data_IF_231394830053
#
_entry.id   IF_231394830053
#
_cell.length_a   1.000
_cell.length_b   1.000
_cell.length_c   1.000
_cell.angle_alpha   90.00
_cell.angle_beta   90.00
_cell.angle_gamma   90.00
#
_symmetry.space_group_name_H-M   'P 1'
#
loop_
_entity.id
_entity.type
_entity.pdbx_description
1 polymer ?
#
# COMPACT_ATOMS: atom_id res chain seq x y z
N UNK A 1 13.50 26.08 -22.73
CA UNK A 1 11.86 24.96 -22.72
C UNK A 1 12.71 23.98 -22.52
N UNK A 2 11.78 23.35 -21.64
CA UNK A 2 12.10 21.64 -21.01
C UNK A 2 11.31 20.71 -22.06
N UNK A 3 12.33 19.64 -22.64
CA UNK A 3 12.03 18.26 -22.97
C UNK A 3 11.42 17.82 -22.06
N UNK A 4 10.57 16.77 -22.90
CA UNK A 4 9.72 15.34 -22.51
C UNK A 4 11.23 14.51 -22.78
N UNK A 5 11.99 14.21 -21.74
CA UNK A 5 12.76 13.31 -21.91
C UNK A 5 12.98 12.11 -20.64
N UNK A 6 11.90 12.18 -19.98
CA UNK A 6 11.93 11.08 -18.84
C UNK A 6 10.66 10.59 -19.08
N UNK A 7 10.35 9.34 -18.94
CA UNK A 7 9.05 8.24 -18.85
C UNK A 7 8.64 8.28 -17.45
N UNK A 8 7.13 8.25 -17.56
CA UNK A 8 6.20 7.94 -16.31
C UNK A 8 6.94 6.66 -15.36
N UNK A 9 7.49 6.78 -14.27
CA UNK A 9 7.93 5.30 -13.47
C UNK A 9 7.44 4.63 -12.25
N UNK A 10 6.48 3.76 -12.50
CA UNK A 10 5.86 2.93 -11.45
C UNK A 10 6.80 2.56 -10.05
N UNK A 11 6.09 3.21 -8.40
CA UNK A 11 6.89 2.83 -7.37
C UNK A 11 7.22 1.26 -7.46
N UNK A 12 6.33 0.43 -8.16
CA UNK A 12 6.55 -0.99 -7.99
C UNK A 12 7.16 -1.98 -9.50
N UNK A 13 7.66 -2.90 -9.33
CA UNK A 13 7.74 -3.44 -10.89
C UNK A 13 6.50 -4.56 -11.21
N UNK A 14 5.87 -4.41 -10.38
CA UNK A 14 4.15 -5.12 -10.23
C UNK A 14 3.89 -4.94 -9.05
N UNK A 15 2.32 -5.12 -9.11
CA UNK A 15 1.54 -5.02 -7.81
C UNK A 15 0.92 -6.53 -7.92
N UNK A 16 0.91 -7.16 -6.61
CA UNK A 16 0.17 -8.26 -5.84
C UNK A 16 -1.07 -7.95 -5.28
N UNK A 17 -2.57 -8.48 -5.39
CA UNK A 17 -3.37 -8.39 -4.40
C UNK A 17 -4.60 -9.57 -4.00
N UNK A 18 -5.08 -9.50 -2.99
CA UNK A 18 -5.33 -10.35 -2.77
C UNK A 18 -7.26 -10.16 -2.46
N UNK A 19 -8.17 -10.31 -3.26
CA UNK A 19 -9.26 -9.93 -2.90
C UNK A 19 -10.37 -11.46 -2.92
N UNK A 20 -11.89 -11.26 -1.94
CA UNK A 20 -12.62 -12.14 -1.55
C UNK A 20 -13.42 -12.33 -3.11
N UNK A 21 -13.70 -13.40 -3.41
CA UNK A 21 -14.71 -13.36 -4.60
C UNK A 21 -16.25 -12.80 -3.91
N UNK A 22 -15.97 -12.67 -2.64
CA UNK A 22 -17.44 -12.04 -2.44
C UNK A 22 -17.48 -10.43 -2.61
N UNK A 23 -16.75 -9.92 -2.89
CA UNK A 23 -16.40 -8.39 -2.88
C UNK A 23 -17.31 -8.01 -3.94
N UNK A 24 -18.30 -6.63 -4.06
CA UNK A 24 -19.47 -6.01 -4.80
C UNK A 24 -18.76 -5.31 -5.98
N UNK A 25 -19.01 -4.94 -6.90
CA UNK A 25 -18.86 -4.17 -7.92
C UNK A 25 -18.69 -2.82 -7.38
N UNK A 26 -17.72 -2.19 -7.89
CA UNK A 26 -17.27 -0.86 -7.14
C UNK A 26 -16.07 -0.92 -5.69
N UNK A 27 -16.12 -2.11 -5.70
CA UNK A 27 -14.91 -2.05 -4.58
C UNK A 27 -13.51 -1.91 -4.77
N UNK A 28 -13.26 -0.95 -3.93
CA UNK A 28 -11.72 -0.75 -4.78
C UNK A 28 -10.29 -2.08 -4.74
N UNK A 29 -10.10 -2.24 -5.36
CA UNK A 29 -8.82 -3.37 -5.60
C UNK A 29 -7.53 -3.32 -5.47
N UNK A 30 -6.74 -2.19 -5.81
CA UNK A 30 -5.17 -1.97 -5.52
C UNK A 30 -5.82 0.07 -6.33
N UNK A 31 -4.73 0.73 -5.87
CA UNK A 31 -4.16 2.09 -6.36
C UNK A 31 -2.74 1.58 -6.52
N UNK A 32 -2.55 2.09 -8.01
CA UNK A 32 -1.53 2.09 -8.69
C UNK A 32 -0.67 3.30 -8.55
N UNK A 33 0.48 3.31 -8.58
CA UNK A 33 1.24 5.23 -8.31
C UNK A 33 2.50 5.07 -9.17
N UNK A 34 2.66 5.58 -10.54
CA UNK A 34 3.73 6.15 -11.47
C UNK A 34 4.08 8.10 -10.77
N UNK A 35 5.65 8.26 -11.01
CA UNK A 35 6.01 9.63 -10.94
C UNK A 35 6.84 9.53 -12.04
N UNK A 36 6.87 10.74 -12.44
CA UNK A 36 7.73 11.38 -13.70
C UNK A 36 8.30 12.42 -13.54
N UNK A 37 10.04 12.52 -13.43
CA UNK A 37 11.05 13.35 -13.25
C UNK A 37 11.03 14.71 -14.00
N UNK A 38 10.11 14.98 -15.45
CA UNK A 38 10.15 16.02 -16.16
C UNK A 38 9.43 16.85 -15.04
N UNK A 39 9.26 18.12 -15.93
CA UNK A 39 8.63 19.87 -15.16
C UNK A 39 7.24 19.28 -15.60
N UNK A 40 6.15 19.94 -14.51
CA UNK A 40 4.93 19.92 -14.05
C UNK A 40 4.02 19.95 -15.27
N UNK A 41 4.50 20.09 -16.20
CA UNK A 41 3.57 20.03 -17.60
C UNK A 41 3.59 19.08 -18.85
N UNK A 42 5.12 18.53 -18.74
CA UNK A 42 5.45 17.00 -19.08
C UNK A 42 5.27 15.34 -18.08
N UNK A 43 5.09 16.14 -17.05
CA UNK A 43 4.77 15.14 -16.17
C UNK A 43 3.39 15.03 -15.22
N UNK A 44 2.35 15.23 -16.20
CA UNK A 44 0.67 14.89 -16.21
C UNK A 44 0.33 13.26 -16.07
N UNK A 45 0.60 13.00 -15.38
CA UNK A 45 0.48 11.32 -15.51
C UNK A 45 -1.02 11.05 -15.62
N UNK A 46 -1.36 10.51 -16.94
CA UNK A 46 -2.59 9.38 -16.81
C UNK A 46 -2.91 8.30 -16.62
N UNK A 47 -3.64 7.20 -16.57
CA UNK A 47 -3.42 5.78 -16.20
C UNK A 47 -4.62 5.34 -17.01
N UNK A 48 -4.48 4.02 -17.77
CA UNK A 48 -4.97 3.10 -18.63
C UNK A 48 -4.88 1.29 -18.08
N UNK A 49 -5.76 0.65 -18.09
CA UNK A 49 -5.86 -0.54 -18.34
C UNK A 49 -5.56 -1.48 -19.82
N UNK A 50 -4.90 -2.13 -19.98
CA UNK A 50 -4.66 -3.11 -21.16
C UNK A 50 -4.52 -4.20 -21.04
N UNK A 51 -5.22 -5.20 -21.70
CA UNK A 51 -5.18 -6.85 -21.73
C UNK A 51 -3.18 -7.07 -21.64
N UNK A 52 -2.72 -7.85 -21.09
CA UNK A 52 -1.59 -8.46 -20.92
C UNK A 52 -1.62 -9.75 -21.58
N UNK A 53 -1.19 -9.80 -23.32
CA UNK A 53 -1.18 -10.58 -24.34
C UNK A 53 -0.24 -11.85 -23.60
N UNK A 54 1.03 -11.74 -23.14
CA UNK A 54 1.69 -12.86 -22.28
C UNK A 54 1.23 -13.41 -21.07
N UNK A 55 -0.10 -13.14 -20.54
CA UNK A 55 -0.21 -13.95 -19.10
C UNK A 55 -1.18 -14.76 -19.49
N UNK A 56 -1.20 -15.43 -20.92
CA UNK A 56 -1.99 -16.88 -21.66
C UNK A 56 -3.25 -16.47 -21.95
N UNK A 57 -3.90 -17.36 -22.99
CA UNK A 57 -5.35 -17.10 -23.69
C UNK A 57 -6.27 -17.24 -22.14
N UNK A 58 -6.47 -17.35 -21.23
CA UNK A 58 -7.75 -17.84 -20.04
C UNK A 58 -7.44 -16.41 -19.61
N UNK A 59 -6.21 -15.42 -19.85
CA UNK A 59 -6.23 -13.55 -19.01
C UNK A 59 -6.66 -12.42 -19.68
N UNK A 60 -6.53 -12.89 -21.13
CA UNK A 60 -6.99 -11.78 -22.11
C UNK A 60 -7.93 -10.97 -21.51
N UNK A 61 -8.90 -11.01 -21.27
CA UNK A 61 -10.06 -10.59 -20.85
C UNK A 61 -10.72 -10.25 -19.29
N UNK A 62 -9.06 -9.79 -18.80
CA UNK A 62 -9.36 -9.71 -17.37
C UNK A 62 -9.55 -8.21 -17.01
N UNK A 63 -8.81 -7.27 -17.80
CA UNK A 63 -8.55 -6.45 -17.67
C UNK A 63 -10.27 -5.34 -17.84
N UNK A 64 -11.48 -6.24 -18.62
CA UNK A 64 -12.81 -5.81 -18.95
C UNK A 64 -13.50 -6.12 -17.32
N UNK A 65 -13.00 -6.95 -15.99
CA UNK A 65 -13.43 -6.78 -15.05
C UNK A 65 -12.88 -5.69 -13.88
N UNK A 66 -12.47 -4.81 -14.35
CA UNK A 66 -11.46 -3.75 -13.80
C UNK A 66 -11.79 -2.52 -14.70
N UNK A 67 -11.85 -1.10 -14.22
CA UNK A 67 -11.60 -0.17 -14.43
C UNK A 67 -10.66 0.83 -13.29
N UNK A 68 -10.38 2.53 -13.73
CA UNK A 68 -9.74 3.16 -13.00
C UNK A 68 -10.52 4.15 -12.47
N UNK A 69 -10.90 4.74 -11.65
CA UNK A 69 -12.09 5.58 -11.08
C UNK A 69 -11.75 7.15 -12.24
N UNK A 70 -10.91 7.32 -12.15
CA UNK A 70 -10.41 8.39 -12.74
C UNK A 70 -9.03 8.32 -13.01
N UNK A 71 -9.04 9.07 -14.56
CA UNK A 71 -7.27 8.63 -15.18
C UNK A 71 -6.28 9.65 -14.31
N UNK A 72 -6.60 10.14 -13.40
CA UNK A 72 -5.70 9.98 -12.60
C UNK A 72 -5.19 10.31 -11.36
N UNK A 73 -6.15 9.33 -10.91
CA UNK A 73 -6.04 8.58 -9.47
C UNK A 73 -5.47 7.04 -9.39
N UNK A 74 -5.07 6.77 -10.67
CA UNK A 74 -4.41 4.82 -10.29
C UNK A 74 -5.36 4.01 -9.80
N UNK A 75 -6.44 4.54 -9.10
CA UNK A 75 -7.26 3.73 -8.07
C UNK A 75 -8.61 2.66 -9.04
N UNK A 76 -8.11 1.48 -9.15
CA UNK A 76 -8.53 0.27 -9.89
C UNK A 76 -9.60 -0.42 -9.09
N UNK A 77 -10.90 -0.11 -9.49
CA UNK A 77 -11.89 -0.68 -8.83
C UNK A 77 -12.72 -1.90 -9.84
N UNK A 78 -13.25 -2.99 -8.78
CA UNK A 78 -13.79 -4.06 -9.71
C UNK A 78 -15.10 -3.42 -10.74
N UNK A 79 -15.42 -3.49 -11.40
CA UNK A 79 -16.65 -3.32 -12.57
C UNK A 79 -17.70 -5.03 -12.47
N UNK A 80 -17.51 -5.71 -12.50
CA UNK A 80 -18.44 -6.97 -12.43
C UNK A 80 -18.33 -8.06 -11.42
N UNK A 81 -19.33 -8.99 -10.84
CA UNK A 81 -19.19 -9.87 -10.23
C UNK A 81 -18.53 -10.79 -10.27
N UNK A 82 -17.01 -11.06 -9.91
CA UNK A 82 -15.99 -12.17 -10.13
C UNK A 82 -16.65 -13.61 -10.36
N UNK A 83 -16.56 -14.06 -11.42
CA UNK A 83 -16.85 -15.65 -11.90
C UNK A 83 -16.93 -16.93 -10.73
N UNK A 84 -17.47 -17.91 -10.32
CA UNK A 84 -17.09 -18.41 -9.38
C UNK A 84 -15.98 -19.90 -9.86
N UNK A 85 -15.30 -19.51 -11.16
CA UNK A 85 -14.05 -20.46 -11.71
C UNK A 85 -12.96 -19.53 -11.51
N UNK A 86 -12.73 -18.24 -11.40
CA UNK A 86 -11.88 -17.46 -11.83
C UNK A 86 -10.89 -17.36 -10.12
N UNK A 87 -10.23 -17.72 -10.13
CA UNK A 87 -9.35 -17.57 -9.16
C UNK A 87 -7.76 -16.37 -9.02
N UNK A 88 -7.27 -16.22 -10.16
CA UNK A 88 -6.87 -15.02 -10.29
C UNK A 88 -6.94 -14.44 -11.50
N UNK A 89 -6.89 -13.16 -11.48
CA UNK A 89 -6.86 -11.95 -12.88
C UNK A 89 -5.18 -11.63 -12.88
N UNK A 90 -4.87 -11.09 -14.46
CA UNK A 90 -3.72 -10.87 -14.94
C UNK A 90 -3.81 -9.95 -16.19
N UNK A 91 -3.67 -8.55 -15.78
CA UNK A 91 -3.73 -7.50 -16.72
C UNK A 91 -2.57 -6.63 -16.44
N UNK A 92 -2.35 -5.61 -17.57
CA UNK A 92 -1.71 -4.70 -17.48
C UNK A 92 -1.91 -2.73 -16.96
N UNK A 93 -1.52 -2.00 -16.45
CA UNK A 93 -1.51 -0.71 -16.44
C UNK A 93 -0.99 -0.37 -17.44
N UNK A 94 -0.98 1.01 -17.97
CA UNK A 94 -0.12 2.23 -18.52
C UNK A 94 0.02 2.98 -17.86
N UNK A 95 1.21 3.98 -17.74
CA UNK A 95 1.11 5.41 -17.01
C UNK A 95 1.42 6.08 -18.64
N UNK A 96 0.77 7.16 -18.91
CA UNK A 96 1.14 8.24 -19.86
C UNK A 96 1.59 9.49 -19.41
N UNK A 97 2.41 10.23 -19.58
CA UNK A 97 2.89 11.55 -19.12
C UNK A 97 2.32 12.72 -19.78
N UNK A 98 1.41 12.56 -20.98
CA UNK A 98 0.89 13.64 -21.52
C UNK A 98 1.68 14.59 -22.08
N UNK A 99 3.58 14.30 -22.34
CA UNK A 99 4.32 15.14 -22.37
C UNK A 99 4.32 15.93 -23.95
N UNK A 100 5.10 16.96 -24.36
CA UNK A 100 5.11 17.27 -25.14
C UNK A 100 7.12 17.51 -25.77
N UNK A 101 7.37 17.09 -26.68
CA UNK A 101 6.40 17.00 -28.23
C UNK A 101 6.07 15.52 -28.24
N UNK A 102 6.47 14.56 -27.61
CA UNK A 102 6.31 13.26 -27.61
C UNK A 102 5.66 12.85 -26.58
N UNK A 103 4.99 12.16 -25.94
CA UNK A 103 4.52 11.67 -24.83
C UNK A 103 5.28 10.37 -24.23
N UNK A 104 5.65 9.82 -23.50
CA UNK A 104 6.61 8.85 -22.89
C UNK A 104 5.53 8.38 -22.20
N UNK A 105 5.81 6.42 -22.30
CA UNK A 105 4.95 5.69 -21.35
C UNK A 105 5.39 4.40 -20.63
N UNK A 106 5.00 3.84 -19.90
CA UNK A 106 5.33 2.92 -18.64
C UNK A 106 4.51 1.49 -19.14
N UNK A 107 4.69 0.74 -18.34
CA UNK A 107 3.38 -0.61 -17.85
C UNK A 107 3.74 -1.28 -16.98
N UNK A 108 2.96 -1.59 -16.07
CA UNK A 108 3.07 -2.12 -15.20
C UNK A 108 2.09 -3.42 -15.27
N UNK A 109 2.46 -4.72 -14.61
CA UNK A 109 1.30 -5.84 -14.20
C UNK A 109 0.76 -5.87 -12.88
N UNK A 110 -0.41 -6.06 -12.91
CA UNK A 110 -1.16 -6.35 -12.05
C UNK A 110 -1.75 -7.86 -11.61
N UNK A 111 -1.62 -8.58 -10.71
CA UNK A 111 -2.10 -9.58 -10.27
C UNK A 111 -2.96 -9.70 -9.32
N UNK A 112 -4.35 -9.89 -9.17
CA UNK A 112 -5.64 -10.34 -8.23
C UNK A 112 -5.95 -11.68 -8.00
N UNK A 113 -5.47 -11.81 -6.72
CA UNK A 113 -5.94 -13.64 -6.84
C UNK A 113 -7.09 -13.01 -6.03
N UNK A 114 -7.74 -14.05 -6.17
CA UNK A 114 -9.21 -14.08 -5.55
C UNK A 114 -9.27 -15.50 -4.39
N UNK A 115 -9.81 -14.97 -3.62
CA UNK A 115 -9.36 -16.20 -2.47
C UNK A 115 -11.54 -15.79 -1.86
N UNK A 116 -11.62 -17.22 -1.18
CA UNK A 116 -12.64 -17.67 -0.42
C UNK A 116 -12.14 -16.31 0.97
N UNK A 117 -13.38 -15.55 1.29
CA UNK A 117 -13.73 -13.98 2.52
C UNK A 117 -13.19 -14.17 3.50
N UNK A 118 -12.64 -15.54 4.05
CA UNK A 118 -12.12 -15.87 5.32
C UNK A 118 -10.41 -15.87 5.18
N UNK A 119 -10.05 -15.40 4.08
CA UNK A 119 -8.39 -15.80 3.67
C UNK A 119 -8.33 -14.12 2.61
N UNK A 120 -8.96 -13.36 2.58
CA UNK A 120 -8.16 -12.29 2.14
C UNK A 120 -8.14 -11.30 2.96
N UNK A 121 -6.81 -11.16 2.97
CA UNK A 121 -6.13 -10.19 4.01
C UNK A 121 -6.25 -8.98 3.32
N UNK A 122 -6.12 -7.74 4.86
CA UNK A 122 -5.97 -6.50 4.45
C UNK A 122 -5.38 -5.97 3.08
N UNK A 123 -5.35 -4.86 2.35
CA UNK A 123 -4.35 -4.52 1.25
C UNK A 123 -4.21 -2.93 1.46
N UNK A 124 -2.51 -3.04 1.26
CA UNK A 124 -1.91 -1.72 1.33
C UNK A 124 -2.66 -1.12 0.38
N UNK A 125 -3.07 0.53 0.50
CA UNK A 125 -3.49 1.28 -1.17
C UNK A 125 -1.63 1.92 -1.49
N UNK A 126 -1.41 1.68 -2.47
CA UNK A 126 0.00 2.49 -2.55
C UNK A 126 -0.43 3.61 -3.26
N UNK A 127 0.17 4.84 -3.37
CA UNK A 127 -0.10 5.94 -3.95
C UNK A 127 0.86 6.59 -3.61
N UNK A 128 1.16 8.22 -3.33
CA UNK A 128 2.38 9.18 -3.77
C UNK A 128 3.05 9.53 -2.30
N UNK A 129 1.79 8.82 -1.44
CA UNK A 129 2.23 9.23 0.10
C UNK A 129 2.31 8.15 0.61
N UNK A 130 1.92 6.96 0.15
CA UNK A 130 2.52 5.49 0.59
C UNK A 130 3.11 4.76 0.18
N UNK A 131 4.49 5.76 0.18
CA UNK A 131 5.62 4.75 -0.17
C UNK A 131 6.10 3.66 0.60
N UNK A 132 6.98 2.59 0.26
CA UNK A 132 8.13 1.58 0.42
C UNK A 132 9.43 2.10 1.18
N UNK A 133 9.65 2.86 0.31
CA UNK A 133 10.99 3.53 0.65
C UNK A 133 11.14 5.24 0.17
N UNK A 134 11.69 5.65 1.58
CA UNK A 134 11.12 7.55 2.57
C UNK A 134 12.57 8.05 2.39
N UNK A 135 13.31 8.77 1.38
CA UNK A 135 14.45 9.54 1.60
C UNK A 135 13.74 10.77 2.64
N UNK A 136 14.61 11.10 3.63
CA UNK A 136 14.36 12.02 4.51
C UNK A 136 15.81 13.01 4.63
N UNK A 137 15.90 14.34 4.67
CA UNK A 137 16.26 15.08 4.91
C UNK A 137 16.91 15.71 6.47
N UNK A 138 17.64 16.00 6.42
CA UNK A 138 18.35 16.60 8.18
C UNK A 138 17.53 17.76 8.11
N UNK A 139 17.26 18.70 7.43
CA UNK A 139 16.54 19.96 8.52
C UNK A 139 15.15 19.36 8.00
N UNK A 140 14.78 18.51 7.91
CA UNK A 140 13.25 17.64 8.45
C UNK A 140 12.42 18.28 10.03
N UNK A 141 11.86 19.31 9.90
CA UNK A 141 10.86 19.60 11.36
C UNK A 141 10.63 18.21 12.23
N UNK A 142 11.20 18.41 13.32
CA UNK A 142 10.63 17.22 14.11
C UNK A 142 9.06 16.87 13.92
N UNK A 143 8.17 15.97 14.45
CA UNK A 143 6.70 15.82 13.90
C UNK A 143 6.76 16.02 12.25
N UNK A 144 7.49 16.32 11.38
CA UNK A 144 6.81 15.51 10.13
C UNK A 144 6.12 14.57 9.57
N UNK A 145 5.89 14.88 8.59
CA UNK A 145 4.69 13.34 8.31
C UNK A 145 5.95 13.09 6.96
N UNK A 146 6.59 11.52 7.17
CA UNK A 146 7.04 10.47 6.39
C UNK A 146 6.39 9.67 5.68
N UNK A 147 5.17 9.30 6.03
CA UNK A 147 4.45 8.16 5.36
C UNK A 147 3.09 8.50 5.92
N UNK A 148 2.36 8.28 4.99
CA UNK A 148 0.85 8.32 4.81
C UNK A 148 -0.15 7.28 4.04
N UNK A 149 -0.35 6.14 4.68
CA UNK A 149 -1.09 4.86 3.73
C UNK A 149 -2.15 4.46 4.69
N UNK A 150 -3.13 3.63 3.74
CA UNK A 150 -4.28 3.55 3.88
C UNK A 150 -4.50 1.82 3.64
N UNK A 151 -4.62 1.28 5.01
CA UNK A 151 -5.09 -0.62 4.46
C UNK A 151 -7.12 -0.38 4.28
N UNK A 152 -7.07 -0.73 3.09
CA UNK A 152 -8.40 -1.98 2.96
C UNK A 152 -8.81 -3.26 2.88
N UNK A 153 -9.89 -3.59 3.08
CA UNK A 153 -10.08 -4.91 4.01
C UNK A 153 -10.64 -5.15 2.24
N UNK A 154 -9.53 -6.58 2.19
CA UNK A 154 -9.43 -7.75 1.31
C UNK A 154 -10.79 -8.04 0.78
N UNK A 155 -11.68 -8.72 1.69
CA UNK A 155 -13.13 -9.27 1.49
C UNK A 155 -13.99 -8.52 1.73
N UNK A 156 -13.90 -7.11 1.08
CA UNK A 156 -15.08 -5.95 1.25
C UNK A 156 -15.60 -5.65 2.39
N UNK A 157 -15.56 -6.12 3.20
CA UNK A 157 -16.28 -6.00 4.57
C UNK A 157 -16.40 -4.41 5.39
N UNK A 158 -16.78 -3.98 5.85
CA UNK A 158 -16.41 -2.90 6.62
C UNK A 158 -16.48 -2.83 8.10
N UNK A 159 -15.57 -4.07 8.15
CA UNK A 159 -14.95 -4.47 9.78
C UNK A 159 -13.93 -3.24 9.52
N UNK A 160 -13.76 -2.76 11.28
CA UNK A 160 -12.79 -2.26 11.61
C UNK A 160 -11.13 -3.27 10.94
N UNK A 161 -10.60 -2.14 10.42
CA UNK A 161 -9.45 -2.41 10.65
C UNK A 161 -8.31 -2.25 11.52
N UNK A 162 -8.08 -3.22 12.04
CA UNK A 162 -6.84 -2.99 13.44
C UNK A 162 -5.25 -3.04 12.71
N UNK A 163 -4.58 -2.05 13.30
CA UNK A 163 -3.19 -2.14 12.85
C UNK A 163 -2.38 -2.76 14.17
N UNK A 164 -1.42 -3.19 14.11
CA UNK A 164 -0.10 -3.44 14.95
C UNK A 164 0.88 -3.14 14.43
N UNK A 165 2.05 -2.93 15.21
CA UNK A 165 3.26 -2.46 15.25
C UNK A 165 4.09 -3.62 15.93
N UNK A 166 5.35 -3.70 15.58
CA UNK A 166 6.33 -4.63 16.45
C UNK A 166 7.71 -4.38 15.91
N UNK A 167 8.74 -4.19 16.51
CA UNK A 167 9.71 -4.88 15.53
C UNK A 167 9.73 -6.21 15.48
N UNK A 168 9.13 -7.03 14.74
CA UNK A 168 9.29 -8.41 14.86
C UNK A 168 10.54 -8.36 13.84
N UNK A 169 11.76 -9.22 15.08
CA UNK A 169 12.79 -9.87 14.77
C UNK A 169 12.37 -10.77 13.50
N UNK A 170 12.62 -11.20 12.24
CA UNK A 170 12.41 -12.40 11.89
C UNK A 170 13.26 -13.46 12.17
N UNK A 171 12.57 -14.32 13.43
CA UNK A 171 13.15 -15.32 13.71
C UNK A 171 12.45 -16.41 13.08
N UNK A 172 13.27 -16.81 11.95
CA UNK A 172 13.22 -18.08 11.38
C UNK A 172 12.63 -18.88 12.25
N UNK A 173 11.36 -19.17 11.87
CA UNK A 173 10.36 -20.38 12.69
C UNK A 173 8.98 -20.47 12.71
N UNK A 174 8.39 -20.90 11.92
CA UNK A 174 6.67 -21.55 12.52
C UNK A 174 6.52 -21.88 13.43
N UNK A 175 5.56 -20.84 14.28
CA UNK A 175 4.54 -21.52 15.00
C UNK A 175 3.77 -20.60 15.72
N UNK A 176 2.34 -20.07 15.25
CA UNK A 176 1.50 -19.24 16.15
C UNK A 176 0.69 -20.15 17.70
N UNK A 177 1.44 -19.79 18.48
CA UNK A 177 0.96 -20.49 20.23
C UNK A 177 -0.38 -20.71 19.82
N UNK A 178 -0.98 -21.65 19.82
CA UNK A 178 -2.54 -21.76 20.19
C UNK A 178 -3.01 -21.56 21.71
N UNK A 179 -4.34 -20.90 21.46
CA UNK A 179 -5.02 -20.09 23.22
C UNK A 179 -3.93 -20.29 24.27
N UNK A 180 -4.38 -18.42 24.59
CA UNK A 180 -3.98 -18.06 26.04
C UNK A 180 -5.41 -18.30 26.83
N UNK A 181 -5.56 -18.82 27.78
CA UNK A 181 -6.75 -18.67 29.19
C UNK A 181 -6.05 -17.37 29.85
N UNK A 182 -7.59 -16.58 30.11
CA UNK A 182 -7.44 -15.55 31.27
C UNK A 182 -6.71 -16.22 32.62
N UNK A 183 -5.88 -15.56 32.99
CA UNK A 183 -5.17 -14.58 34.62
C UNK A 183 -5.40 -13.78 34.59
N UNK A 184 -6.43 -13.24 35.95
CA UNK A 184 -7.25 -11.79 36.28
C UNK A 184 -5.10 -11.98 36.88
N UNK A 185 -4.60 -10.87 36.06
CA UNK A 185 -3.83 -9.47 36.51
C UNK A 185 -2.32 -8.82 35.86
N UNK A 186 -2.73 -9.50 34.32
CA UNK A 186 -1.22 -8.89 33.35
C UNK A 186 -2.21 -7.77 32.77
N UNK A 187 -1.32 -6.45 33.33
CA UNK A 187 -1.38 -5.42 32.39
C UNK A 187 -2.21 -5.40 30.76
N UNK A 188 -3.26 -5.36 30.60
CA UNK A 188 -4.21 -5.43 29.41
C UNK A 188 -3.15 -5.22 27.61
N UNK A 189 -2.59 -6.09 27.32
CA UNK A 189 -1.91 -6.20 26.57
C UNK A 189 -2.45 -5.97 25.33
N UNK A 190 -4.26 -5.69 25.04
CA UNK A 190 -4.56 -5.53 24.36
C UNK A 190 -6.27 -4.85 24.80
N UNK A 191 -5.83 -3.75 24.91
CA UNK A 191 -7.15 -2.63 25.52
C UNK A 191 -7.83 -1.66 24.33
N UNK A 192 -8.76 -2.42 23.48
CA UNK A 192 -9.41 -1.63 22.43
C UNK A 192 -9.92 -0.14 23.74
N UNK A 193 -9.25 1.26 23.09
CA UNK A 193 -9.73 1.90 23.70
C UNK A 193 -10.53 2.83 22.37
N UNK A 194 -11.76 3.76 22.52
CA UNK A 194 -12.44 4.67 21.77
C UNK A 194 -11.91 5.47 20.64
N UNK A 195 -10.53 5.93 20.67
CA UNK A 195 -9.69 6.31 20.14
C UNK A 195 -8.11 5.69 20.05
N UNK A 196 -7.90 4.56 20.16
CA UNK A 196 -7.44 3.57 19.44
C UNK A 196 -5.90 2.94 19.13
N UNK A 197 -4.93 4.24 18.83
CA UNK A 197 -3.28 4.23 18.99
C UNK A 197 -2.85 3.43 20.08
N UNK A 198 -2.21 2.06 20.19
CA UNK A 198 -1.09 1.92 21.04
C UNK A 198 -0.16 2.26 20.13
N UNK A 199 1.06 2.83 21.04
CA UNK A 199 2.06 3.61 19.97
C UNK A 199 3.48 2.87 19.98
N UNK A 200 3.40 2.89 18.58
CA UNK A 200 4.54 2.48 17.95
C UNK A 200 6.09 3.16 17.67
N UNK A 201 6.98 2.30 17.89
CA UNK A 201 8.22 3.50 17.64
C UNK A 201 9.26 2.36 16.53
N UNK A 202 10.22 2.87 15.96
CA UNK A 202 11.17 2.09 15.39
C UNK A 202 12.24 1.94 16.72
N UNK A 203 12.94 0.76 16.60
CA UNK A 203 13.97 0.77 17.60
C UNK A 203 14.68 1.18 18.50
N UNK A 204 15.10 2.64 17.21
CA UNK A 204 15.89 3.91 18.02
C UNK A 204 15.14 4.88 18.29
N UNK A 205 13.57 4.31 18.38
CA UNK A 205 12.72 5.48 18.77
C UNK A 205 12.85 7.23 17.96
N UNK A 206 13.49 6.83 16.73
CA UNK A 206 13.21 8.18 15.81
C UNK A 206 11.65 8.21 14.82
N UNK A 207 11.09 7.60 14.83
CA UNK A 207 10.28 7.48 13.98
C UNK A 207 8.94 6.22 14.87
N UNK A 208 7.63 7.28 14.78
CA UNK A 208 6.31 7.01 15.03
C UNK A 208 5.29 7.03 14.28
N UNK A 209 4.56 5.39 14.65
CA UNK A 209 2.80 5.12 13.82
C UNK A 209 1.86 6.38 14.35
N UNK A 210 1.35 6.70 13.71
CA UNK A 210 -0.19 7.15 14.08
C UNK A 210 -1.40 7.13 13.82
N UNK A 211 -2.53 7.10 14.01
CA UNK A 211 -3.82 6.95 13.63
C UNK A 211 -4.39 8.32 13.27
N UNK A 212 -4.70 8.74 11.81
CA UNK A 212 -5.56 9.83 11.53
C UNK A 212 -6.51 9.44 10.87
N UNK A 213 -7.70 10.05 11.05
CA UNK A 213 -8.91 10.08 10.67
C UNK A 213 -9.02 10.92 9.26
N UNK A 214 -9.03 11.22 7.92
CA UNK A 214 -9.42 11.75 7.00
C UNK A 214 -10.32 11.35 5.98
N UNK A 215 -11.27 11.91 5.67
CA UNK A 215 -12.12 11.41 4.72
C UNK A 215 -13.06 10.47 5.15
N UNK A 216 -13.32 10.14 6.82
CA UNK A 216 -13.89 9.12 7.46
C UNK A 216 -13.48 7.94 7.75
N UNK A 217 -11.97 7.76 6.90
CA UNK A 217 -10.49 6.71 6.99
C UNK A 217 -9.58 6.67 7.93
N UNK A 218 -9.29 6.01 8.15
CA UNK A 218 -8.20 5.43 9.24
C UNK A 218 -6.68 5.46 8.43
N UNK A 219 -6.10 6.47 8.65
CA UNK A 219 -4.78 6.69 7.57
C UNK A 219 -3.64 5.85 8.73
N UNK A 220 -2.92 5.52 8.51
CA UNK A 220 -1.52 5.04 9.19
C UNK A 220 -0.44 5.99 8.80
N UNK A 221 -0.06 7.13 10.01
CA UNK A 221 0.79 8.10 9.29
C UNK A 221 2.24 7.61 10.27
N UNK A 222 3.14 8.12 9.65
CA UNK A 222 4.57 7.87 10.46
C UNK A 222 5.18 9.09 10.34
N UNK A 223 5.71 10.01 11.78
CA UNK A 223 6.74 10.76 11.69
C UNK A 223 7.44 10.73 12.22
N UNK A 224 8.57 11.54 12.12
CA UNK A 224 10.12 11.81 13.20
C UNK A 224 9.59 12.23 14.14
N UNK A 225 10.02 12.17 15.55
CA UNK A 225 9.98 12.24 16.40
C UNK A 225 11.25 12.83 17.13
N UNK A 226 12.19 12.54 16.83
CA UNK A 226 13.81 13.44 16.76
C UNK A 226 14.51 14.28 15.71
N UNK A 227 15.34 15.28 15.77
CA UNK A 227 16.07 15.49 14.98
C UNK A 227 16.93 14.40 14.14
N UNK A 228 17.21 14.23 12.80
CA UNK A 228 18.28 13.14 12.39
C UNK A 228 19.22 13.96 12.19
N UNK A 229 20.81 13.27 12.82
CA UNK A 229 21.88 13.67 12.80
C UNK A 229 22.66 12.93 11.32
N UNK A 230 23.57 13.80 11.08
CA UNK A 230 24.02 13.19 9.50
C UNK A 230 25.43 12.85 9.66
N UNK A 231 26.13 12.05 10.49
CA UNK A 231 27.35 11.90 10.86
C UNK A 231 27.83 10.31 10.21
N UNK A 232 26.32 9.90 9.80
CA UNK A 232 26.21 8.77 9.38
C UNK A 232 25.09 8.02 8.85
N UNK A 233 25.05 7.83 7.14
CA UNK A 233 24.46 6.76 6.93
C UNK A 233 23.75 6.14 7.48
N UNK A 234 22.27 6.22 7.45
CA UNK A 234 21.19 5.02 8.48
C UNK A 234 20.12 4.86 7.33
N UNK A 235 20.05 3.73 7.28
CA UNK A 235 18.75 2.76 6.93
C UNK A 235 18.19 2.75 8.12
N UNK A 236 16.87 3.29 8.32
CA UNK A 236 15.73 2.52 9.23
C UNK A 236 14.33 1.73 8.56
N UNK A 237 14.03 0.74 9.54
CA UNK A 237 12.98 -0.27 9.03
C UNK A 237 11.88 -0.39 10.08
N UNK A 238 10.88 0.08 9.35
CA UNK A 238 9.57 0.11 10.18
C UNK A 238 8.90 -0.58 9.73
N UNK A 239 8.28 -1.91 10.53
CA UNK A 239 7.01 -3.17 9.98
C UNK A 239 5.55 -2.48 10.19
N UNK A 240 4.09 -2.04 9.25
CA UNK A 240 3.44 -2.07 9.37
C UNK A 240 2.67 -2.83 9.18
N UNK A 241 1.53 -3.32 10.07
CA UNK A 241 0.63 -4.33 9.86
C UNK A 241 -0.63 -4.20 10.14
N UNK A 242 -1.79 -5.16 9.30
CA UNK A 242 -3.18 -4.38 8.85
C UNK A 242 -3.67 -6.08 9.09
N UNK A 243 -5.08 -5.56 10.15
CA UNK A 243 -5.40 -7.26 10.32
C UNK A 243 -7.22 -6.54 10.33
N UNK A 244 -7.26 -7.63 9.64
CA UNK A 244 -8.90 -7.69 9.62
C UNK A 244 -9.40 -8.93 10.47
N UNK A 245 -9.98 -9.39 11.41
CA UNK A 245 -10.63 -10.65 12.09
C UNK A 245 -8.57 -11.09 12.54
N UNK A 246 -8.59 -12.49 11.88
CA UNK A 246 -7.10 -13.57 11.82
C UNK A 246 -6.34 -13.15 10.73
N UNK A 247 -6.75 -12.49 10.31
CA UNK A 247 -5.84 -12.14 8.46
C UNK A 247 -5.25 -10.51 8.69
N UNK A 248 -3.79 -10.74 8.65
CA UNK A 248 -2.96 -10.25 8.41
C UNK A 248 -2.08 -9.90 7.35
N UNK A 249 -1.93 -8.18 6.99
CA UNK A 249 -0.70 -8.07 5.91
C UNK A 249 0.25 -7.31 6.82
N UNK A 250 1.12 -6.88 5.80
CA UNK A 250 3.05 -6.86 6.37
C UNK A 250 3.13 -5.82 5.12
N UNK A 251 3.76 -4.61 5.82
CA UNK A 251 4.36 -3.45 4.90
C UNK A 251 5.69 -3.11 5.67
N UNK A 252 6.63 -3.19 4.85
CA UNK A 252 8.17 -2.88 4.85
C UNK A 252 8.21 -1.77 4.81
N UNK A 253 8.27 -0.54 5.94
CA UNK A 253 9.00 1.02 5.22
C UNK A 253 10.27 0.74 5.60
N UNK A 254 11.04 1.08 4.47
CA UNK A 254 12.24 1.74 4.60
C UNK A 254 12.76 3.40 4.93
N UNK A 255 13.60 3.74 5.65
CA UNK A 255 13.46 5.74 5.94
C UNK A 255 14.96 5.15 5.53
N UNK A 256 15.66 6.49 4.73
CA UNK A 256 16.82 6.31 4.24
C UNK A 256 17.24 7.98 4.31
N UNK A 257 18.45 7.78 5.44
CA UNK A 257 19.00 9.35 5.32
C UNK A 257 20.12 9.11 4.97
N UNK A 258 20.11 10.26 3.11
CA UNK A 258 21.44 10.33 2.70
C UNK A 258 22.68 10.93 3.74
N UNK A 259 24.20 10.97 2.93
CA UNK A 259 24.76 12.05 3.46
C UNK A 259 25.48 12.91 2.63
#
# INVERSE_FOLDING_TARGET
MDVNDNAPQFDRASYETSISRSVAAGYSVVTVFADDADAPQNARITYSLSEDASAGKEHRKDASFFRIINENSGEITLVNQIPSHKDRFIFNVIADDNGKPVSQRSTVQVVVNVHEKQQSAPQWQTNGECKTVVTVDEDIPINSVLLRCLAIPGDGSRSPISYNYSPFKVANHFSLPTKITKTPNTKCFFCRMANGASRGTNNEKHFREFLEKTDGRDWVVVRNMVGLDYEQQQNYTLTLSAMVGSVLTVMLLTIYTPN
#
